data_IF_485766673968
#
_entry.id   IF_485766673968
#
_cell.length_a   1.000
_cell.length_b   1.000
_cell.length_c   1.000
_cell.angle_alpha   90.00
_cell.angle_beta   90.00
_cell.angle_gamma   90.00
#
_symmetry.space_group_name_H-M   'P 1'
#
loop_
_entity.id
_entity.type
_entity.pdbx_description
1 polymer ?
#
# COMPACT_ATOMS: atom_id res chain seq x y z
N UNK A 1 6.90 13.92 16.02
CA UNK A 1 8.66 13.71 16.66
C UNK A 1 8.98 12.49 15.71
N UNK A 2 8.43 11.72 15.42
CA UNK A 2 9.24 9.82 15.00
C UNK A 2 10.03 9.98 13.48
N UNK A 3 9.18 11.34 12.56
CA UNK A 3 9.78 11.61 11.40
C UNK A 3 11.11 12.16 10.92
N UNK A 4 11.48 12.97 12.53
CA UNK A 4 12.86 13.78 12.65
C UNK A 4 14.07 13.02 12.85
N UNK A 5 13.57 11.92 13.93
CA UNK A 5 14.70 11.02 14.00
C UNK A 5 14.87 10.08 12.63
N UNK A 6 13.85 9.78 11.93
CA UNK A 6 13.92 8.64 10.57
C UNK A 6 14.75 9.40 9.73
N UNK A 7 14.76 11.02 9.65
CA UNK A 7 15.64 11.90 8.26
C UNK A 7 16.96 12.03 9.15
N UNK A 8 17.31 12.05 10.56
CA UNK A 8 18.40 12.23 11.31
C UNK A 8 19.36 10.65 10.83
N UNK A 9 18.19 9.81 11.00
CA UNK A 9 19.03 8.51 10.98
C UNK A 9 19.21 8.14 9.56
N UNK A 10 18.76 8.90 8.53
CA UNK A 10 19.43 8.65 6.63
C UNK A 10 18.19 7.57 5.95
N UNK A 11 17.12 7.63 7.22
CA UNK A 11 16.34 6.73 6.37
C UNK A 11 15.73 7.43 5.07
N UNK A 12 15.34 6.68 3.97
CA UNK A 12 15.10 7.16 3.10
C UNK A 12 13.25 6.76 2.44
N UNK A 13 12.75 6.26 3.32
CA UNK A 13 11.77 5.09 3.23
C UNK A 13 10.77 5.46 4.18
N UNK A 14 9.60 5.88 5.04
CA UNK A 14 8.72 5.88 5.93
C UNK A 14 7.66 5.14 5.84
N UNK A 15 7.11 4.22 6.65
CA UNK A 15 5.59 3.53 6.69
C UNK A 15 5.15 4.27 7.51
N UNK A 16 3.80 4.57 7.12
CA UNK A 16 3.21 5.25 7.89
C UNK A 16 1.37 4.56 8.20
N UNK A 17 0.64 4.13 9.44
CA UNK A 17 -0.84 4.26 9.14
C UNK A 17 -1.50 5.39 8.07
N UNK A 18 -2.22 4.76 7.43
CA UNK A 18 -3.11 5.80 6.55
C UNK A 18 -3.86 6.45 7.53
N UNK A 19 -4.57 6.17 8.45
CA UNK A 19 -4.76 7.67 9.32
C UNK A 19 -4.14 8.87 10.39
N UNK A 20 -2.24 8.68 9.83
CA UNK A 20 -1.97 9.49 10.78
C UNK A 20 -1.56 10.30 9.20
N UNK A 21 -1.93 10.43 7.89
CA UNK A 21 -1.50 11.14 6.77
C UNK A 21 -2.17 12.41 6.92
N UNK A 22 -2.68 12.35 7.65
CA UNK A 22 -3.09 14.04 8.38
C UNK A 22 -2.38 14.86 9.30
N UNK A 23 -1.54 14.16 10.39
CA UNK A 23 -0.43 14.70 11.50
C UNK A 23 0.42 15.22 10.00
N UNK A 24 0.66 14.61 8.74
CA UNK A 24 1.93 15.07 8.50
C UNK A 24 1.28 16.27 7.75
N UNK A 25 0.66 16.79 7.46
CA UNK A 25 0.15 18.27 7.32
C UNK A 25 0.54 19.31 8.40
N UNK A 26 0.82 18.93 9.59
CA UNK A 26 1.57 19.58 10.81
C UNK A 26 3.09 19.67 10.46
N UNK A 27 3.60 18.69 9.92
CA UNK A 27 5.36 18.47 9.64
C UNK A 27 5.83 19.48 8.81
N UNK A 28 7.07 19.75 9.38
CA UNK A 28 7.46 21.47 8.54
C UNK A 28 8.34 20.79 6.97
N UNK A 29 7.85 21.30 5.80
CA UNK A 29 8.60 20.56 4.45
C UNK A 29 9.88 20.32 4.57
N UNK A 30 11.04 21.09 5.33
CA UNK A 30 12.14 20.75 5.67
C UNK A 30 12.67 19.24 6.23
N UNK A 31 11.39 18.96 6.72
CA UNK A 31 11.22 17.53 7.81
C UNK A 31 10.91 16.62 6.53
N UNK A 32 9.56 16.43 5.77
CA UNK A 32 9.41 15.79 4.40
C UNK A 32 10.75 15.66 3.55
N UNK A 33 11.35 16.57 3.10
CA UNK A 33 12.24 17.09 2.11
C UNK A 33 13.38 15.78 2.28
N UNK A 34 13.39 14.82 1.38
CA UNK A 34 14.39 13.30 1.24
C UNK A 34 13.72 12.15 1.96
N UNK A 35 12.73 12.37 2.28
CA UNK A 35 11.83 11.35 3.20
C UNK A 35 10.53 10.87 2.28
N UNK A 36 10.29 9.57 1.63
CA UNK A 36 9.98 9.11 1.01
C UNK A 36 8.14 8.38 2.35
N UNK A 37 7.15 9.15 2.51
CA UNK A 37 6.30 8.53 3.32
C UNK A 37 5.06 8.10 2.65
N UNK A 38 4.96 6.57 2.95
CA UNK A 38 4.28 5.69 2.09
C UNK A 38 3.05 5.50 3.24
N UNK A 39 1.92 5.54 2.97
CA UNK A 39 0.78 5.67 4.33
C UNK A 39 0.34 4.20 3.34
N UNK A 40 0.09 3.09 4.95
CA UNK A 40 -0.60 1.88 4.53
C UNK A 40 -1.90 1.39 5.17
N UNK A 41 -2.36 0.77 4.78
CA UNK A 41 -3.68 0.08 5.49
C UNK A 41 -3.73 -0.84 6.14
N UNK A 42 -2.64 -1.82 5.40
CA UNK A 42 -2.62 -3.45 6.13
C UNK A 42 -1.23 -4.22 6.02
N UNK A 43 -1.06 -4.76 6.82
CA UNK A 43 0.14 -5.46 7.19
C UNK A 43 0.52 -6.30 5.71
N UNK A 44 0.28 -6.83 5.01
CA UNK A 44 0.49 -7.23 3.74
C UNK A 44 1.42 -5.83 2.37
N UNK A 45 0.62 -5.20 2.49
CA UNK A 45 1.28 -3.79 2.15
C UNK A 45 3.05 -3.29 2.91
N UNK A 46 2.78 -3.12 4.23
CA UNK A 46 4.30 -3.54 5.00
C UNK A 46 4.93 -4.56 4.25
N UNK A 47 4.58 -5.63 4.28
CA UNK A 47 5.63 -7.13 3.71
C UNK A 47 5.74 -6.91 2.30
N UNK A 48 5.01 -6.22 1.59
CA UNK A 48 5.51 -6.33 0.07
C UNK A 48 6.54 -5.27 -0.17
N UNK A 49 6.82 -3.74 0.75
CA UNK A 49 7.28 -3.12 0.90
C UNK A 49 8.83 -2.83 1.58
N UNK A 50 8.57 -4.03 2.43
CA UNK A 50 9.54 -4.02 3.25
C UNK A 50 10.66 -5.33 3.16
N UNK A 51 10.21 -6.26 2.52
CA UNK A 51 10.83 -7.28 2.13
C UNK A 51 11.39 -7.56 0.72
N UNK A 52 12.56 -7.67 0.62
CA UNK A 52 13.30 -8.22 -0.85
C UNK A 52 12.97 -9.08 -1.60
N UNK A 53 12.43 -9.98 -1.04
CA UNK A 53 11.86 -11.36 -1.70
C UNK A 53 10.67 -11.46 -0.89
N UNK A 54 9.43 -12.13 -1.37
CA UNK A 54 8.49 -12.79 -0.67
C UNK A 54 8.97 -14.28 -0.20
N UNK A 55 8.96 -14.67 0.97
CA UNK A 55 9.58 -16.21 1.34
C UNK A 55 8.29 -17.24 0.17
N UNK A 56 8.93 -18.24 -0.09
CA UNK A 56 8.40 -19.39 -0.97
C UNK A 56 7.59 -20.18 0.30
N UNK A 57 6.44 -20.00 0.19
CA UNK A 57 5.79 -21.34 1.05
C UNK A 57 6.34 -22.44 0.69
N UNK A 58 7.35 -22.95 1.78
CA UNK A 58 7.76 -24.27 1.64
C UNK A 58 6.24 -25.14 1.99
N UNK A 59 6.13 -26.43 1.23
CA UNK A 59 4.95 -27.04 1.51
C UNK A 59 5.09 -27.48 2.51
N UNK A 60 4.58 -27.77 3.64
CA UNK A 60 4.70 -29.08 4.66
C UNK A 60 4.29 -30.19 4.11
N UNK A 61 4.96 -31.14 4.09
CA UNK A 61 4.89 -32.88 4.02
C UNK A 61 3.03 -32.91 4.55
N UNK A 62 2.25 -33.13 3.52
CA UNK A 62 0.68 -33.81 4.43
C UNK A 62 -0.10 -32.34 4.63
N UNK A 63 -0.29 -31.29 3.69
CA UNK A 63 -1.72 -30.69 3.66
C UNK A 63 -1.93 -30.31 2.47
N UNK A 64 -2.68 -31.00 1.89
CA UNK A 64 -3.54 -31.12 0.90
C UNK A 64 -3.84 -29.45 0.39
N UNK A 65 -3.31 -28.70 -0.49
CA UNK A 65 -3.46 -27.32 -0.76
C UNK A 65 -5.10 -27.09 -0.53
N UNK A 66 -6.03 -25.79 -0.21
CA UNK A 66 -7.20 -25.89 -0.82
C UNK A 66 -6.68 -24.79 -1.87
N UNK A 67 -6.82 -24.17 -2.98
CA UNK A 67 -6.96 -23.80 -4.13
C UNK A 67 -6.93 -22.10 -3.49
N UNK A 68 -5.99 -21.65 -4.10
CA UNK A 68 -5.78 -19.96 -4.12
C UNK A 68 -6.72 -19.83 -5.31
N UNK A 69 -7.98 -19.35 -5.21
CA UNK A 69 -8.77 -18.01 -5.81
C UNK A 69 -8.23 -16.96 -5.64
N UNK A 70 -7.36 -16.38 -7.34
CA UNK A 70 -7.27 -15.45 -7.55
C UNK A 70 -7.97 -14.72 -7.98
N UNK A 71 -9.08 -14.02 -7.04
CA UNK A 71 -9.68 -12.82 -7.58
C UNK A 71 -8.85 -11.47 -8.72
N UNK A 72 -9.42 -12.13 -9.55
CA UNK A 72 -8.95 -10.74 -11.12
C UNK A 72 -10.61 -9.88 -11.09
N UNK A 73 -10.20 -9.17 -10.38
CA UNK A 73 -11.35 -8.18 -10.54
C UNK A 73 -11.11 -6.85 -12.18
N UNK A 74 -11.67 -7.46 -13.04
CA UNK A 74 -11.28 -6.71 -14.17
C UNK A 74 -12.39 -6.04 -14.18
N UNK A 75 -12.03 -4.65 -14.38
CA UNK A 75 -12.77 -3.53 -14.25
C UNK A 75 -13.71 -3.81 -15.58
N UNK A 76 -15.36 -4.04 -15.43
CA UNK A 76 -16.07 -3.79 -16.80
C UNK A 76 -16.55 -2.82 -17.00
N UNK A 77 -16.19 -1.69 -18.11
CA UNK A 77 -16.62 -1.39 -18.83
C UNK A 77 -17.92 -1.82 -19.67
N UNK A 78 -18.55 -0.84 -18.81
CA UNK A 78 -20.13 -1.43 -19.61
C UNK A 78 -20.34 0.48 -20.09
N UNK A 79 -19.98 0.45 -21.74
CA UNK A 79 -20.34 1.29 -23.03
C UNK A 79 -21.85 1.34 -22.74
N UNK A 80 -22.83 1.91 -22.25
CA UNK A 80 -24.22 2.47 -22.96
C UNK A 80 -24.32 4.17 -23.02
N UNK A 81 -23.28 3.61 -24.15
CA UNK A 81 -24.29 5.17 -24.65
C UNK A 81 -26.11 5.11 -24.74
N UNK A 82 -26.67 5.65 -25.23
CA UNK A 82 -27.80 5.86 -25.34
C UNK A 82 -29.17 6.20 -24.07
N UNK A 83 -29.14 7.45 -23.98
CA UNK A 83 -30.18 8.24 -23.75
C UNK A 83 -30.29 10.09 -23.78
N UNK A 84 -30.40 9.63 -25.30
CA UNK A 84 -30.58 11.07 -25.66
C UNK A 84 -32.15 10.98 -26.84
N UNK A 85 -32.93 10.69 -26.08
CA UNK A 85 -34.20 10.57 -26.71
C UNK A 85 -35.44 11.83 -25.90
N UNK A 86 -35.58 13.20 -25.96
CA UNK A 86 -36.91 13.76 -26.12
C UNK A 86 -38.06 13.18 -25.59
N UNK A 87 -38.81 13.54 -25.08
CA UNK A 87 -40.19 15.13 -25.18
C UNK A 87 -40.15 15.80 -23.83
#
# INVERSE_FOLDING_TARGET
EKLLAAQRGGLKTVLIPKENEKELVEVPKNVKRGLEIVPVQWIDEILALSLESMPLAESIPGQDTVATEASKQTPVTDDHDDYARTH
#
